data_IF_067728920347
#
_entry.id   IF_067728920347
#
_cell.length_a   1.000
_cell.length_b   1.000
_cell.length_c   1.000
_cell.angle_alpha   90.00
_cell.angle_beta   90.00
_cell.angle_gamma   90.00
#
_symmetry.space_group_name_H-M   'P 1'
#
loop_
_entity.id
_entity.type
_entity.pdbx_description
1 polymer ?
#
# COMPACT_ATOMS: atom_id res chain seq x y z
N UNK A 1 1.57 -10.20 3.26
CA UNK A 1 3.02 -10.94 3.28
C UNK A 1 3.54 -9.11 2.28
N UNK A 2 3.37 -8.60 1.34
CA UNK A 2 3.97 -7.76 0.94
C UNK A 2 4.24 -6.52 1.80
N UNK A 3 3.34 -6.14 3.15
CA UNK A 3 3.77 -4.89 4.29
C UNK A 3 4.54 -5.53 4.66
N UNK A 4 4.59 -6.82 5.23
CA UNK A 4 5.99 -7.35 6.07
C UNK A 4 7.33 -7.30 5.43
N UNK A 5 7.37 -7.51 4.03
CA UNK A 5 8.34 -7.53 3.24
C UNK A 5 8.87 -6.13 3.30
N UNK A 6 8.04 -4.66 2.77
CA UNK A 6 8.29 -3.62 2.75
C UNK A 6 8.87 -3.16 4.31
N UNK A 7 8.28 -3.68 5.75
CA UNK A 7 8.55 -3.45 7.08
C UNK A 7 9.93 -3.59 6.91
N UNK A 8 10.19 -5.17 6.52
CA UNK A 8 11.88 -6.02 6.43
C UNK A 8 12.59 -4.96 5.57
N UNK A 9 12.17 -4.48 4.82
CA UNK A 9 13.10 -3.23 3.38
C UNK A 9 13.44 -1.96 4.15
N UNK A 10 12.32 -1.31 4.98
CA UNK A 10 12.72 -0.51 5.99
C UNK A 10 14.08 -0.83 6.68
N UNK A 11 13.38 -1.98 7.84
CA UNK A 11 14.59 -2.20 8.77
C UNK A 11 16.16 -2.29 8.08
N UNK A 12 16.22 -2.86 7.03
CA UNK A 12 17.30 -3.05 6.31
C UNK A 12 18.06 -1.85 5.58
N UNK A 13 16.74 -0.87 5.45
CA UNK A 13 17.81 0.28 4.24
C UNK A 13 17.53 1.00 5.60
N UNK A 14 17.45 1.41 6.71
CA UNK A 14 17.96 2.28 7.92
C UNK A 14 19.38 1.99 7.96
N UNK A 15 20.55 2.97 8.23
CA UNK A 15 21.16 3.18 8.21
C UNK A 15 22.15 2.09 9.11
N UNK A 16 21.77 2.13 10.27
CA UNK A 16 21.53 1.71 11.63
C UNK A 16 20.99 0.45 11.93
N UNK A 17 22.09 -0.64 11.78
CA UNK A 17 21.37 -2.00 11.64
C UNK A 17 20.55 -2.43 13.00
N UNK A 18 19.41 -2.60 13.06
CA UNK A 18 18.06 -3.05 14.33
C UNK A 18 18.89 -4.48 14.94
N UNK A 19 18.89 -4.64 16.21
CA UNK A 19 19.04 -5.60 16.98
C UNK A 19 18.16 -6.71 16.36
N UNK A 20 18.43 -8.02 17.15
CA UNK A 20 17.72 -9.39 16.90
C UNK A 20 16.13 -8.69 17.05
N UNK A 21 15.99 -8.22 18.53
CA UNK A 21 14.98 -8.46 19.49
C UNK A 21 13.86 -7.43 18.54
N UNK A 22 14.29 -6.48 18.19
CA UNK A 22 13.87 -5.20 17.50
C UNK A 22 13.16 -5.37 16.44
N UNK A 23 14.13 -6.10 15.52
CA UNK A 23 13.83 -6.97 14.40
C UNK A 23 12.70 -7.55 14.30
N UNK A 24 12.73 -8.46 15.00
CA UNK A 24 11.72 -10.00 15.94
C UNK A 24 10.25 -8.82 16.17
N UNK A 25 10.49 -8.34 17.32
CA UNK A 25 9.06 -7.59 17.46
C UNK A 25 8.37 -6.64 16.62
N UNK A 26 9.35 -5.50 15.53
CA UNK A 26 8.41 -4.94 14.56
C UNK A 26 7.89 -5.84 13.85
N UNK A 27 8.70 -7.11 13.40
CA UNK A 27 7.71 -7.66 12.07
C UNK A 27 6.65 -8.41 12.61
N UNK A 28 6.77 -8.95 13.75
CA UNK A 28 5.48 -9.35 14.94
C UNK A 28 4.44 -8.66 14.74
N UNK A 29 4.92 -7.24 15.64
CA UNK A 29 4.03 -6.11 15.66
C UNK A 29 3.39 -6.01 14.31
N UNK A 30 3.85 -5.47 13.05
CA UNK A 30 3.43 -5.50 11.88
C UNK A 30 2.30 -6.27 11.49
N UNK A 31 2.82 -8.04 11.55
CA UNK A 31 1.78 -8.98 11.35
C UNK A 31 0.70 -8.71 12.21
N UNK A 32 0.46 -8.71 13.43
CA UNK A 32 -0.26 -8.46 14.14
C UNK A 32 -1.28 -7.16 14.10
N UNK A 33 -0.77 -6.03 13.36
CA UNK A 33 -1.47 -5.00 13.50
C UNK A 33 -2.09 -5.05 12.16
N UNK A 34 -1.71 -5.87 11.02
CA UNK A 34 -2.13 -5.83 9.46
C UNK A 34 -3.20 -7.09 9.60
N UNK A 35 -3.21 -7.78 10.52
CA UNK A 35 -4.13 -8.51 11.04
C UNK A 35 -5.52 -8.12 11.04
N UNK A 36 -4.77 -7.54 12.21
CA UNK A 36 -6.39 -6.53 13.33
C UNK A 36 -6.92 -5.70 11.99
N UNK A 37 -6.04 -4.83 11.44
CA UNK A 37 -6.84 -3.96 9.96
C UNK A 37 -7.45 -4.53 9.25
N UNK A 38 -7.00 -5.81 8.78
CA UNK A 38 -7.68 -6.78 7.77
C UNK A 38 -9.43 -7.06 8.33
N UNK A 39 -8.91 -8.00 9.34
CA UNK A 39 -10.35 -8.71 10.29
C UNK A 39 -11.70 -7.24 10.53
N UNK A 40 -11.27 -6.46 11.27
CA UNK A 40 -11.91 -5.23 11.14
C UNK A 40 -12.48 -4.62 9.96
N UNK A 41 -11.55 -4.17 8.93
CA UNK A 41 -12.32 -3.76 7.52
C UNK A 41 -13.09 -4.65 6.85
N UNK A 42 -12.54 -6.58 7.27
CA UNK A 42 -13.82 -7.54 6.42
C UNK A 42 -14.67 -7.39 7.26
N UNK A 43 -14.79 -7.24 8.97
CA UNK A 43 -16.24 -6.56 9.42
C UNK A 43 -16.79 -5.86 9.24
N UNK A 44 -16.24 -4.11 8.82
CA UNK A 44 -17.12 -3.41 8.44
C UNK A 44 -17.85 -3.53 7.15
N UNK A 45 -16.82 -4.18 5.75
CA UNK A 45 -17.51 -4.41 4.56
C UNK A 45 -18.71 -5.89 4.43
N UNK A 46 -18.47 -6.86 5.34
CA UNK A 46 -19.34 -7.68 5.33
C UNK A 46 -20.19 -7.59 4.39
N UNK A 47 -21.49 -6.65 4.33
CA UNK A 47 -22.77 -6.69 3.46
C UNK A 47 -21.85 -6.46 2.03
N UNK A 48 -20.98 -5.36 1.29
CA UNK A 48 -20.84 -5.38 0.25
C UNK A 48 -20.02 -5.95 -0.19
N UNK A 49 -19.26 -6.75 0.91
CA UNK A 49 -18.07 -8.02 0.01
C UNK A 49 -19.34 -9.03 -0.77
N UNK A 50 -20.13 -9.22 -0.03
CA UNK A 50 -21.37 -10.02 -0.28
C UNK A 50 -21.58 -9.64 -1.50
N UNK A 51 -21.20 -8.69 -2.69
CA UNK A 51 -21.64 -8.29 -4.21
C UNK A 51 -21.06 -8.38 -5.03
N UNK A 52 -19.23 -9.03 -4.43
CA UNK A 52 -18.51 -8.81 -5.13
C UNK A 52 -18.13 -10.09 -5.13
N UNK A 53 -17.43 -10.73 -6.67
CA UNK A 53 -17.57 -11.60 -7.04
C UNK A 53 -16.04 -12.16 -6.61
N UNK A 54 -15.35 -11.38 -6.09
CA UNK A 54 -13.82 -11.49 -5.44
C UNK A 54 -14.05 -11.98 -4.23
N UNK A 55 -14.59 -11.28 -3.45
CA UNK A 55 -14.72 -11.31 -1.70
C UNK A 55 -16.37 -11.91 -1.06
N UNK A 56 -16.93 -12.60 -1.89
CA UNK A 56 -18.61 -12.71 -1.32
C UNK A 56 -17.97 -14.24 -1.02
N UNK A 57 -16.80 -14.76 -0.88
CA UNK A 57 -16.20 -16.03 -0.27
C UNK A 57 -15.85 -16.15 1.15
N UNK A 58 -15.45 -14.27 1.38
CA UNK A 58 -14.92 -14.54 2.60
C UNK A 58 -15.65 -15.42 3.41
N UNK A 59 -14.98 -15.20 5.04
CA UNK A 59 -15.51 -16.17 6.03
C UNK A 59 -16.94 -15.10 6.41
N UNK A 60 -17.19 -14.22 6.94
CA UNK A 60 -17.96 -12.92 6.97
C UNK A 60 -19.61 -12.80 6.37
N UNK A 61 -18.79 -12.67 5.06
CA UNK A 61 -19.99 -12.57 3.42
C UNK A 61 -20.52 -14.32 3.83
N UNK A 62 -19.78 -15.33 3.35
CA UNK A 62 -20.18 -16.26 3.47
C UNK A 62 -21.27 -17.10 4.74
N UNK A 63 -20.97 -16.53 6.00
CA UNK A 63 -21.66 -17.00 6.86
C UNK A 63 -21.10 -17.80 7.62
N UNK A 64 -19.14 -18.11 7.53
CA UNK A 64 -18.78 -18.93 7.98
C UNK A 64 -18.24 -18.45 9.70
N UNK A 65 -18.46 -17.44 10.07
CA UNK A 65 -18.11 -16.91 11.46
C UNK A 65 -18.68 -16.04 11.53
N UNK A 66 -19.36 -15.69 13.17
CA UNK A 66 -19.81 -15.22 13.48
C UNK A 66 -19.62 -13.55 13.52
N UNK A 67 -20.18 -12.76 13.21
CA UNK A 67 -19.53 -10.82 12.99
C UNK A 67 -18.80 -10.46 14.49
N UNK A 68 -19.43 -10.85 15.38
CA UNK A 68 -19.27 -10.58 17.09
C UNK A 68 -17.64 -10.80 17.45
N UNK A 69 -17.30 -12.53 17.05
CA UNK A 69 -15.96 -13.25 17.08
C UNK A 69 -15.23 -12.31 16.39
N UNK A 70 -15.39 -12.56 15.09
CA UNK A 70 -14.57 -11.66 14.15
C UNK A 70 -14.15 -9.94 14.50
N UNK A 71 -15.21 -8.99 15.36
CA UNK A 71 -15.39 -7.75 15.92
C UNK A 71 -13.98 -8.17 17.23
N UNK A 72 -14.31 -9.03 17.59
CA UNK A 72 -13.54 -9.28 19.13
C UNK A 72 -12.24 -9.21 18.72
N UNK A 73 -11.93 -9.98 17.89
CA UNK A 73 -10.89 -11.27 17.51
C UNK A 73 -9.61 -9.53 16.94
N UNK A 74 -10.06 -9.08 15.93
CA UNK A 74 -9.63 -7.84 15.34
C UNK A 74 -9.24 -6.59 16.53
N UNK A 75 -9.71 -6.42 17.36
CA UNK A 75 -9.75 -5.73 18.41
C UNK A 75 -8.42 -5.83 19.52
N UNK A 76 -8.50 -7.34 19.88
CA UNK A 76 -7.81 -8.10 20.72
C UNK A 76 -6.05 -7.93 19.89
N UNK A 77 -6.58 -8.11 18.88
CA UNK A 77 -4.80 -8.06 17.91
C UNK A 77 -4.71 -6.65 17.82
N UNK A 78 -5.37 -5.54 17.59
CA UNK A 78 -5.28 -4.02 17.67
C UNK A 78 -4.38 -3.71 19.16
N UNK A 79 -5.16 -4.57 20.22
CA UNK A 79 -4.96 -3.68 21.52
C UNK A 79 -3.57 -4.39 22.09
N UNK A 80 -2.88 -5.72 21.30
CA UNK A 80 -1.78 -5.98 21.40
C UNK A 80 -0.56 -5.45 20.78
N UNK A 81 -1.17 -5.53 19.04
CA UNK A 81 0.01 -4.91 18.46
C UNK A 81 0.62 -3.68 18.40
N UNK A 82 -0.13 -2.71 18.77
CA UNK A 82 -0.41 -1.48 19.18
C UNK A 82 0.51 -0.88 20.51
N UNK A 83 0.51 -1.45 21.81
CA UNK A 83 1.70 -1.16 23.00
C UNK A 83 2.65 -2.35 22.20
N UNK A 84 2.78 -3.40 21.82
CA UNK A 84 4.00 -4.22 21.75
C UNK A 84 5.20 -3.05 20.48
N UNK A 85 4.70 -2.70 19.62
CA UNK A 85 5.18 -1.87 18.69
C UNK A 85 5.85 -0.39 19.44
N UNK A 86 4.49 0.19 20.36
CA UNK A 86 5.03 1.19 21.10
C UNK A 86 6.22 0.95 22.03
N UNK A 87 5.81 0.23 22.84
CA UNK A 87 6.81 -0.27 24.27
C UNK A 87 7.99 -1.08 23.78
N UNK A 88 7.89 -2.02 23.00
CA UNK A 88 9.00 -3.03 22.85
C UNK A 88 10.08 -2.73 21.41
N UNK A 89 9.36 -1.49 20.56
CA UNK A 89 10.02 -1.27 19.61
C UNK A 89 10.44 0.37 19.81
N UNK A 90 9.24 0.96 20.33
CA UNK A 90 9.50 2.03 20.07
C UNK A 90 8.54 3.40 19.82
N UNK A 91 8.35 4.45 20.59
CA UNK A 91 7.23 5.52 19.91
C UNK A 91 6.99 5.61 18.85
N UNK A 92 7.78 5.79 18.13
CA UNK A 92 7.24 6.22 16.91
C UNK A 92 6.95 5.07 16.06
N UNK A 93 7.47 4.08 15.76
CA UNK A 93 6.86 2.93 15.43
C UNK A 93 5.37 2.58 16.18
N UNK A 94 4.97 3.02 16.98
CA UNK A 94 3.87 2.64 17.53
C UNK A 94 2.74 3.24 17.19
N UNK A 95 3.34 5.07 17.37
CA UNK A 95 2.45 6.12 16.68
C UNK A 95 2.20 5.57 15.01
N UNK A 96 3.14 5.46 14.46
CA UNK A 96 3.34 4.97 12.88
C UNK A 96 2.10 3.82 12.55
N UNK A 97 1.97 2.68 13.23
CA UNK A 97 1.35 1.46 13.17
C UNK A 97 -0.28 1.92 13.61
N UNK A 98 -0.17 3.28 14.90
CA UNK A 98 -1.85 3.81 15.35
C UNK A 98 -2.54 4.10 14.21
N UNK A 99 -1.95 4.96 13.89
CA UNK A 99 -1.75 5.57 12.25
C UNK A 99 -2.34 5.05 11.58
N UNK A 100 -2.21 4.13 10.73
CA UNK A 100 -2.06 2.83 9.83
C UNK A 100 -3.07 2.29 9.91
N UNK A 101 -3.60 1.90 11.64
CA UNK A 101 -4.88 0.77 11.84
C UNK A 101 -6.11 2.02 11.34
N UNK A 102 -5.66 3.05 12.32
CA UNK A 102 -7.03 3.94 12.36
C UNK A 102 -7.30 4.40 10.86
N UNK A 103 -6.50 5.29 10.47
CA UNK A 103 -6.66 5.46 9.22
C UNK A 103 -7.07 4.45 7.96
N UNK A 104 -6.58 3.36 7.90
CA UNK A 104 -7.20 2.51 7.06
C UNK A 104 -8.60 2.08 7.68
N UNK A 105 -9.03 1.73 9.10
CA UNK A 105 -10.63 1.38 9.37
C UNK A 105 -11.60 2.02 9.72
N UNK A 106 -10.81 3.55 10.27
CA UNK A 106 -11.93 4.45 10.38
C UNK A 106 -12.31 5.40 9.45
N UNK A 107 -11.37 5.77 8.85
CA UNK A 107 -11.41 6.62 7.70
C UNK A 107 -11.40 5.85 6.02
N UNK A 108 -10.53 5.02 5.92
CA UNK A 108 -10.27 4.50 4.36
C UNK A 108 -11.53 3.48 4.23
N UNK A 109 -12.08 2.30 4.94
CA UNK A 109 -13.31 1.80 4.76
C UNK A 109 -14.21 2.63 4.75
N UNK A 110 -14.96 3.43 5.55
CA UNK A 110 -16.60 4.26 5.63
C UNK A 110 -16.10 4.59 3.82
N UNK A 111 -14.98 5.56 3.56
CA UNK A 111 -15.10 6.50 2.96
C UNK A 111 -15.16 6.18 1.47
N UNK A 112 -14.78 4.77 1.04
CA UNK A 112 -14.71 4.26 -0.35
C UNK A 112 -16.23 4.12 -0.91
N UNK A 113 -17.11 4.00 0.13
CA UNK A 113 -18.55 4.33 0.13
C UNK A 113 -19.02 5.76 -0.65
N UNK A 114 -17.79 6.59 -0.24
CA UNK A 114 -18.81 8.42 -0.15
C UNK A 114 -17.96 8.79 -1.33
N UNK A 115 -16.88 8.34 -2.07
CA UNK A 115 -16.05 9.39 -2.54
C UNK A 115 -14.75 8.62 -3.28
N UNK A 116 -14.88 8.75 -4.54
CA UNK A 116 -13.13 8.02 -5.20
C UNK A 116 -11.92 8.45 -4.28
N UNK A 117 -12.18 9.86 -3.84
CA UNK A 117 -10.66 9.71 -2.71
C UNK A 117 -10.28 9.24 -1.88
N UNK A 118 -11.11 8.40 -1.06
CA UNK A 118 -10.70 7.35 -0.62
C UNK A 118 -9.51 6.46 -1.14
N UNK A 119 -9.09 6.52 -2.26
CA UNK A 119 -8.10 5.23 -2.89
C UNK A 119 -6.84 6.16 -2.29
N UNK A 120 -6.79 7.83 -1.86
CA UNK A 120 -5.43 8.24 -1.46
C UNK A 120 -5.48 8.44 -0.28
N UNK A 121 -6.69 8.39 0.74
CA UNK A 121 -6.79 7.64 1.71
C UNK A 121 -6.02 6.49 2.32
N UNK A 122 -6.50 5.56 1.71
CA UNK A 122 -6.49 4.53 1.60
C UNK A 122 -4.53 3.80 1.13
N UNK A 123 -4.45 4.64 0.25
CA UNK A 123 -2.57 4.72 0.08
C UNK A 123 -1.79 4.74 1.24
N UNK A 124 -2.02 6.01 2.29
CA UNK A 124 -1.37 6.40 3.72
C UNK A 124 -1.50 4.95 4.53
N UNK A 125 -2.38 4.30 4.81
CA UNK A 125 -1.85 3.09 6.09
C UNK A 125 -0.68 1.69 5.03
N UNK A 126 -1.70 1.91 3.52
CA UNK A 126 -0.11 1.13 2.72
C UNK A 126 1.40 1.47 2.67
N UNK A 127 1.75 2.72 2.45
CA UNK A 127 2.93 3.36 2.61
C UNK A 127 3.80 3.46 3.76
N UNK A 128 2.84 3.59 5.23
CA UNK A 128 3.61 3.58 6.37
C UNK A 128 4.39 2.33 6.45
N UNK A 129 4.34 0.52 6.09
CA UNK A 129 4.96 -0.25 6.45
C UNK A 129 6.43 -0.31 6.57
N UNK A 130 7.20 0.54 5.37
CA UNK A 130 8.73 0.76 5.34
C UNK A 130 9.17 1.67 6.07
N UNK A 131 8.27 3.11 6.40
CA UNK A 131 8.87 4.10 7.79
C UNK A 131 8.71 3.22 9.21
N UNK A 132 7.64 2.09 9.38
CA UNK A 132 7.62 1.75 10.10
C UNK A 132 9.31 1.02 10.51
N UNK A 133 9.79 0.22 9.51
CA UNK A 133 10.58 -0.80 9.47
C UNK A 133 12.14 0.46 9.88
N UNK A 134 11.68 1.18 9.19
CA UNK A 134 13.23 2.60 8.78
C UNK A 134 12.70 2.91 10.51
N UNK A 135 11.88 3.50 11.14
CA UNK A 135 11.65 4.13 12.06
C UNK A 135 12.22 3.70 13.60
N UNK A 136 11.83 2.05 13.04
CA UNK A 136 12.26 1.12 14.07
C UNK A 136 13.58 0.78 14.53
N UNK A 137 14.65 1.07 13.32
CA UNK A 137 16.04 0.82 13.64
C UNK A 137 16.33 2.53 14.07
N UNK A 138 15.89 3.25 13.35
CA UNK A 138 16.68 4.78 13.60
C UNK A 138 16.12 5.36 15.15
N UNK A 139 14.98 4.86 15.43
CA UNK A 139 13.99 5.69 16.70
C UNK A 139 13.61 6.74 15.76
N UNK A 140 13.90 7.37 14.91
CA UNK A 140 13.13 8.73 14.74
C UNK A 140 12.61 8.43 12.94
N UNK A 141 11.90 9.77 12.53
CA UNK A 141 11.27 9.90 11.18
C UNK A 141 12.73 10.58 10.48
N UNK A 142 13.10 10.14 9.50
CA UNK A 142 14.22 10.22 8.94
C UNK A 142 13.73 10.38 6.87
N UNK A 143 14.65 11.32 6.37
CA UNK A 143 14.44 11.69 4.99
C UNK A 143 13.95 10.36 4.20
N UNK A 144 15.44 9.09 4.34
CA UNK A 144 15.35 8.00 3.74
C UNK A 144 14.32 7.45 4.07
N UNK A 145 13.62 7.18 5.55
CA UNK A 145 12.23 6.42 5.33
C UNK A 145 10.52 6.90 4.81
N UNK A 146 11.14 8.48 4.98
CA UNK A 146 9.87 9.33 4.10
C UNK A 146 10.24 9.32 2.32
N UNK A 147 10.60 8.75 1.94
CA UNK A 147 11.32 8.44 0.66
C UNK A 147 10.97 7.35 0.49
N UNK A 148 10.65 6.32 0.64
CA UNK A 148 10.28 4.91 1.43
C UNK A 148 8.61 4.76 1.21
N UNK A 149 8.34 5.81 1.78
CA UNK A 149 6.95 5.89 2.23
C UNK A 149 6.40 6.56 1.30
N UNK A 150 7.03 7.57 0.42
CA UNK A 150 6.63 8.35 -0.79
C UNK A 150 6.66 7.66 -2.19
N UNK A 151 7.68 6.35 -2.20
CA UNK A 151 7.41 5.54 -3.02
C UNK A 151 6.02 4.64 -3.01
N UNK A 152 5.98 3.75 -2.07
CA UNK A 152 5.33 3.04 -1.73
C UNK A 152 3.69 4.01 -1.86
N UNK A 153 3.24 5.11 -1.17
CA UNK A 153 2.14 5.81 -1.52
C UNK A 153 1.78 6.12 -3.18
N UNK A 154 2.86 6.68 -3.72
CA UNK A 154 2.76 6.92 -5.03
C UNK A 154 2.46 5.99 -6.22
N UNK A 155 3.57 4.48 -5.74
CA UNK A 155 3.08 3.36 -6.61
C UNK A 155 2.01 2.67 -6.71
N UNK A 156 0.92 3.09 -5.53
CA UNK A 156 -0.04 2.54 -4.74
C UNK A 156 -1.18 3.01 -5.79
N UNK A 157 -1.48 4.12 -5.69
CA UNK A 157 -1.71 5.40 -7.02
C UNK A 157 -2.24 4.75 -8.54
N UNK A 158 -0.96 4.30 -9.14
CA UNK A 158 -1.34 4.15 -10.38
C UNK A 158 -1.92 2.61 -10.56
N UNK A 159 -1.46 1.99 -9.85
CA UNK A 159 -1.66 0.70 -9.29
C UNK A 159 -3.51 -0.09 -9.38
N UNK A 160 -3.64 0.80 -8.06
CA UNK A 160 -5.17 0.48 -7.50
C UNK A 160 -6.04 1.26 -9.04
N UNK A 161 -5.71 2.01 -9.39
CA UNK A 161 -6.08 3.15 -10.59
C UNK A 161 -6.12 1.87 -11.72
N UNK A 162 -5.30 1.27 -12.13
CA UNK A 162 -5.36 0.12 -13.39
C UNK A 162 -6.25 -1.07 -12.90
N UNK A 163 -6.61 -1.57 -11.63
CA UNK A 163 -7.55 -2.39 -10.96
C UNK A 163 -8.84 -2.04 -11.13
N UNK A 164 -9.27 -1.27 -10.82
CA UNK A 164 -10.52 -0.05 -10.56
C UNK A 164 -11.39 -0.38 -11.64
N UNK A 165 -10.19 0.25 -13.06
CA UNK A 165 -10.24 0.10 -14.80
C UNK A 165 -10.58 -1.20 -15.00
N UNK A 166 -10.44 -2.06 -14.71
CA UNK A 166 -10.79 -3.31 -15.60
C UNK A 166 -11.77 -4.02 -14.27
N UNK A 167 -12.23 -3.56 -13.03
CA UNK A 167 -13.03 -4.45 -12.59
C UNK A 167 -14.01 -3.26 -12.12
N UNK A 168 -14.40 -1.99 -12.72
CA UNK A 168 -15.15 -1.06 -11.99
C UNK A 168 -17.02 -1.30 -11.95
N UNK A 169 -17.21 -2.33 -12.70
CA UNK A 169 -18.57 -3.03 -12.82
C UNK A 169 -19.04 -3.57 -11.67
N UNK A 170 -17.49 -4.33 -10.78
CA UNK A 170 -17.92 -5.44 -9.94
C UNK A 170 -17.72 -4.19 -8.33
N UNK A 171 -17.34 -3.25 -8.51
CA UNK A 171 -17.06 -1.73 -7.48
C UNK A 171 -18.28 -1.24 -7.47
N UNK A 172 -19.18 -0.93 -8.78
CA UNK A 172 -20.27 -0.33 -8.74
C UNK A 172 -21.50 -1.18 -8.16
N UNK A 173 -21.61 -2.98 -8.56
CA UNK A 173 -22.20 -3.52 -7.91
C UNK A 173 -22.27 -3.42 -6.18
N UNK A 174 -21.13 -3.69 -5.73
CA UNK A 174 -20.57 -3.26 -4.04
C UNK A 174 -21.41 -1.92 -3.04
N UNK A 175 -21.24 -1.09 -4.78
CA UNK A 175 -21.83 0.27 -3.96
C UNK A 175 -20.61 1.16 -3.33
N UNK A 176 -19.46 0.66 -3.96
CA UNK A 176 -18.36 1.52 -3.89
C UNK A 176 -18.08 2.80 -4.64
N UNK A 177 -17.37 3.67 -4.24
CA UNK A 177 -17.31 4.89 -5.41
C UNK A 177 -15.74 4.64 -5.78
N UNK A 178 -15.70 4.24 -6.76
CA UNK A 178 -14.39 4.36 -7.41
C UNK A 178 -14.24 5.53 -8.91
N UNK A 179 -12.58 5.84 -8.99
CA UNK A 179 -12.95 7.10 -9.89
C UNK A 179 -13.50 6.54 -11.33
N UNK A 180 -12.66 5.67 -11.84
CA UNK A 180 -13.65 5.27 -13.44
C UNK A 180 -15.13 5.24 -13.46
N UNK A 181 -15.97 5.22 -12.48
CA UNK A 181 -17.35 5.06 -12.23
C UNK A 181 -17.95 6.19 -12.53
N UNK A 182 -17.25 7.50 -12.30
CA UNK A 182 -17.77 8.88 -12.12
C UNK A 182 -17.82 9.52 -13.95
N UNK A 183 -18.49 10.32 -13.91
CA UNK A 183 -18.42 11.12 -15.40
C UNK A 183 -16.87 11.43 -16.02
N UNK A 184 -16.82 10.90 -16.96
CA UNK A 184 -15.42 11.35 -17.49
C UNK A 184 -14.29 10.77 -16.92
N UNK A 185 -14.52 9.79 -15.71
CA UNK A 185 -13.55 9.22 -14.55
C UNK A 185 -12.80 8.01 -15.54
N UNK A 186 -13.02 7.23 -16.38
CA UNK A 186 -11.96 6.49 -16.91
C UNK A 186 -10.82 7.82 -17.68
N UNK A 187 -11.21 8.64 -18.24
CA UNK A 187 -10.51 9.36 -18.61
C UNK A 187 -8.85 9.86 -17.55
N UNK A 188 -9.81 10.23 -16.67
CA UNK A 188 -9.29 10.87 -15.47
C UNK A 188 -8.41 9.96 -14.70
N UNK A 189 -8.79 8.86 -14.77
CA UNK A 189 -7.72 7.95 -13.76
C UNK A 189 -6.66 7.10 -14.88
N UNK A 190 -6.80 7.40 -16.03
CA UNK A 190 -5.79 6.78 -16.82
C UNK A 190 -4.54 8.13 -17.04
N UNK A 191 -5.10 9.84 -16.73
CA UNK A 191 -4.48 10.59 -16.72
C UNK A 191 -3.54 10.85 -15.29
N UNK A 192 -4.25 10.49 -14.28
CA UNK A 192 -3.59 9.91 -13.23
C UNK A 192 -2.73 9.23 -13.07
N UNK A 193 -2.74 7.98 -13.45
CA UNK A 193 -1.99 6.93 -13.49
C UNK A 193 -0.93 7.45 -14.08
N UNK A 194 -0.75 8.12 -15.14
CA UNK A 194 0.46 9.17 -16.26
C UNK A 194 0.89 9.76 -14.75
N UNK A 195 0.57 10.90 -14.28
CA UNK A 195 0.50 11.69 -13.23
C UNK A 195 1.22 11.48 -12.12
N UNK A 196 0.65 10.50 -11.54
CA UNK A 196 1.33 9.48 -10.13
C UNK A 196 2.43 8.94 -10.36
N UNK A 197 2.65 7.94 -11.91
CA UNK A 197 3.84 7.76 -12.21
C UNK A 197 5.08 8.46 -12.49
N UNK A 198 4.71 9.70 -13.19
CA UNK A 198 5.82 10.72 -13.31
C UNK A 198 6.68 11.00 -11.56
N UNK A 199 5.37 11.37 -10.88
CA UNK A 199 5.71 11.80 -9.65
C UNK A 199 6.73 10.59 -8.90
N UNK A 200 6.30 9.19 -9.23
CA UNK A 200 6.99 8.02 -8.24
C UNK A 200 8.65 8.13 -9.19
N UNK A 201 8.56 8.34 -10.52
CA UNK A 201 9.83 8.45 -10.90
C UNK A 201 10.51 9.30 -10.42
N UNK A 202 10.38 10.36 -10.31
CA UNK A 202 11.10 11.56 -9.70
C UNK A 202 11.22 11.07 -8.43
N UNK A 203 10.39 10.53 -7.28
CA UNK A 203 10.72 10.57 -5.60
C UNK A 203 11.75 9.42 -6.33
N UNK A 204 11.54 8.21 -6.77
CA UNK A 204 12.46 6.76 -6.74
C UNK A 204 13.70 7.27 -7.37
N UNK A 205 14.36 8.36 -7.97
CA UNK A 205 15.65 9.04 -8.29
C UNK A 205 16.38 9.26 -7.53
N UNK A 206 15.37 10.32 -6.01
CA UNK A 206 16.33 11.27 -4.93
C UNK A 206 16.65 10.12 -4.34
N UNK A 207 16.74 9.26 -4.55
CA UNK A 207 17.62 7.93 -3.66
C UNK A 207 19.27 8.30 -3.95
N UNK A 208 19.30 8.21 -5.25
CA UNK A 208 20.47 8.70 -5.68
C UNK A 208 21.50 10.12 -4.81
N UNK A 209 21.20 11.01 -5.38
CA UNK A 209 21.55 12.17 -4.54
C UNK A 209 21.76 12.40 -3.40
N UNK A 210 20.82 11.60 -2.88
CA UNK A 210 20.92 11.02 -1.18
C UNK A 210 21.59 9.84 -0.24
N UNK A 211 22.48 9.37 -1.78
CA UNK A 211 23.58 8.19 -1.43
C UNK A 211 22.52 6.97 -0.83
N UNK A 212 21.28 6.77 -0.66
CA UNK A 212 20.73 5.42 -0.54
C UNK A 212 20.37 4.49 -1.48
N UNK A 213 20.84 5.02 -2.83
CA UNK A 213 20.66 4.09 -3.94
C UNK A 213 22.01 4.34 -4.70
N UNK A 214 22.79 3.08 -5.62
CA UNK A 214 23.93 2.70 -5.98
C UNK A 214 23.74 2.88 -7.29
N UNK A 215 24.96 2.92 -8.35
CA UNK A 215 24.56 2.98 -9.73
C UNK A 215 23.51 1.91 -10.42
N UNK A 216 23.54 0.71 -9.76
CA UNK A 216 23.00 -0.16 -10.07
C UNK A 216 21.24 -0.04 -10.20
N UNK A 217 21.41 1.03 -9.33
CA UNK A 217 19.88 1.14 -9.01
C UNK A 217 19.34 3.04 -9.44
N UNK A 218 20.20 3.55 -10.04
CA UNK A 218 19.98 4.12 -10.44
C UNK A 218 19.82 3.97 -12.29
N UNK A 219 20.34 2.68 -12.88
CA UNK A 219 19.69 2.17 -14.24
C UNK A 219 18.45 1.66 -14.05
N UNK A 220 18.11 0.70 -13.18
CA UNK A 220 16.78 0.26 -12.84
C UNK A 220 15.70 1.27 -12.38
N UNK A 221 16.38 2.03 -11.87
CA UNK A 221 15.19 3.21 -11.60
C UNK A 221 15.04 3.69 -12.85
N UNK A 222 15.78 4.55 -13.62
CA UNK A 222 15.46 5.11 -14.70
C UNK A 222 14.71 3.74 -15.84
N UNK A 223 15.47 2.68 -16.03
CA UNK A 223 15.13 2.09 -16.93
C UNK A 223 13.63 1.01 -16.73
N UNK A 224 13.33 1.01 -15.95
CA UNK A 224 12.10 0.36 -15.11
C UNK A 224 10.40 1.55 -15.16
N UNK A 225 11.25 2.79 -14.38
CA UNK A 225 10.46 3.52 -14.43
C UNK A 225 10.10 4.18 -15.73
N UNK A 226 10.82 4.39 -16.68
CA UNK A 226 10.50 4.51 -18.09
C UNK A 226 9.44 3.47 -18.61
N UNK A 227 9.97 2.23 -18.42
CA UNK A 227 9.23 1.29 -19.22
C UNK A 227 7.79 1.08 -18.08
N UNK A 228 7.23 1.54 -17.14
CA UNK A 228 6.57 1.91 -16.60
C UNK A 228 5.35 2.98 -16.94
N UNK A 229 6.43 4.39 -16.91
CA UNK A 229 6.02 5.28 -17.55
C UNK A 229 5.12 5.56 -18.94
N UNK A 230 5.95 4.53 -19.79
CA UNK A 230 5.85 4.27 -21.30
C UNK A 230 4.21 3.43 -21.34
N UNK A 231 4.47 2.57 -20.41
CA UNK A 231 3.07 1.27 -20.10
C UNK A 231 1.72 2.63 -19.95
N UNK A 232 2.14 3.47 -18.94
CA UNK A 232 0.99 4.90 -18.59
C UNK A 232 0.24 5.52 -19.56
N UNK A 233 1.75 6.06 -20.58
CA UNK A 233 1.38 6.90 -21.75
C UNK A 233 0.46 5.80 -22.80
N UNK A 234 0.81 4.64 -22.87
CA UNK A 234 0.02 3.56 -23.64
C UNK A 234 -1.33 4.24 -23.37
N UNK A 235 -1.85 3.88 -22.48
CA UNK A 235 -3.05 4.08 -21.83
C UNK A 235 -4.07 5.19 -22.41
N UNK A 236 -3.74 6.22 -22.47
CA UNK A 236 -3.73 7.80 -23.14
C UNK A 236 -4.27 7.49 -24.54
N UNK A 237 -3.97 6.54 -25.20
CA UNK A 237 -4.35 6.27 -26.24
C UNK A 237 -6.07 5.88 -27.18
N UNK A 238 -6.76 6.27 -27.99
CA UNK A 238 -8.12 5.89 -28.17
C UNK A 238 -7.79 4.00 -28.64
N UNK A 239 -9.03 3.19 -27.39
CA UNK A 239 -9.63 2.30 -27.70
C UNK A 239 -8.26 1.01 -26.59
N UNK A 240 -7.70 1.61 -25.66
CA UNK A 240 -7.21 1.72 -24.91
C UNK A 240 -8.01 0.59 -23.43
N UNK A 241 -7.94 0.01 -23.47
CA UNK A 241 -9.23 -0.98 -22.62
C UNK A 241 -9.07 -1.71 -21.25
N UNK A 242 -9.75 -3.26 -20.70
CA UNK A 242 -9.30 -3.98 -19.91
C UNK A 242 -8.14 -4.37 -20.09
N UNK A 243 -7.97 -4.75 -21.32
CA UNK A 243 -6.38 -5.32 -21.24
C UNK A 243 -4.99 -4.51 -20.94
N UNK A 244 -5.50 -3.25 -21.37
CA UNK A 244 -3.95 -2.28 -21.48
C UNK A 244 -4.23 -2.37 -19.75
N UNK A 245 -5.43 -2.33 -18.90
CA UNK A 245 -5.14 -1.57 -17.13
C UNK A 245 -4.77 -3.47 -16.87
N UNK A 246 -4.92 -3.97 -17.05
CA UNK A 246 -4.00 -5.17 -16.75
C UNK A 246 -2.64 -5.38 -16.87
N UNK A 247 -2.15 -5.20 -18.41
CA UNK A 247 -0.73 -4.94 -18.37
C UNK A 247 -0.19 -3.72 -17.37
N UNK A 248 -0.83 -2.43 -17.50
CA UNK A 248 -0.56 -1.38 -16.28
C UNK A 248 -0.35 -2.15 -15.16
N UNK A 249 -1.19 -3.10 -14.25
CA UNK A 249 -1.37 -3.52 -12.92
C UNK A 249 -0.27 -4.59 -13.09
N UNK A 250 0.10 -5.23 -13.88
CA UNK A 250 1.54 -6.26 -14.11
C UNK A 250 2.51 -5.45 -14.10
N UNK A 251 2.67 -4.55 -15.07
CA UNK A 251 4.02 -3.56 -15.09
C UNK A 251 4.19 -2.94 -13.92
N UNK A 252 3.29 -2.50 -13.09
CA UNK A 252 3.42 -1.58 -11.54
C UNK A 252 3.76 -2.79 -10.33
N UNK A 253 3.46 -4.08 -10.49
CA UNK A 253 4.38 -5.01 -9.80
C UNK A 253 5.84 -5.38 -10.02
N UNK A 254 6.01 -5.48 -11.50
CA UNK A 254 7.65 -5.51 -11.75
C UNK A 254 8.25 -4.21 -11.60
N UNK A 255 7.28 -3.26 -12.04
CA UNK A 255 8.43 -1.76 -11.45
C UNK A 255 8.96 -1.85 -10.13
N UNK A 256 7.70 -2.24 -8.83
CA UNK A 256 8.01 -2.26 -7.53
C UNK A 256 8.86 -3.11 -7.19
N UNK A 257 9.15 -4.85 -7.51
CA UNK A 257 9.89 -5.80 -7.12
C UNK A 257 11.19 -5.05 -7.47
N UNK A 258 11.17 -5.05 -9.04
CA UNK A 258 12.80 -4.90 -9.24
C UNK A 258 13.40 -3.40 -8.43
N UNK A 259 12.66 -2.49 -8.23
CA UNK A 259 12.99 -1.25 -7.89
C UNK A 259 13.54 -1.09 -6.43
N UNK A 260 12.50 -2.00 -5.33
CA UNK A 260 13.28 -2.61 -3.91
C UNK A 260 14.24 -3.85 -4.21
N UNK A 261 13.97 -4.54 -4.97
CA UNK A 261 15.42 -5.36 -5.09
C UNK A 261 16.38 -4.85 -5.45
N UNK A 262 16.51 -4.18 -6.01
CA UNK A 262 18.36 -3.26 -6.34
C UNK A 262 18.51 -1.99 -5.33
N UNK A 263 17.23 -1.73 -4.70
CA UNK A 263 17.66 -1.15 -3.39
C UNK A 263 18.42 -1.70 -2.45
N UNK A 264 17.76 -2.83 -1.99
CA UNK A 264 18.40 -3.94 -0.67
C UNK A 264 20.03 -4.67 -1.35
N UNK A 265 19.86 -4.29 -2.14
CA UNK A 265 21.67 -5.00 -2.95
C UNK A 265 22.32 -3.76 -2.97
N UNK A 266 21.91 -2.71 -2.70
CA UNK A 266 23.16 -1.66 -2.78
C UNK A 266 23.31 -1.26 -1.96
N UNK A 267 23.08 -1.87 -1.40
CA UNK A 267 23.37 -1.52 0.39
C UNK A 267 23.90 -2.50 1.66
#
# INVERSE_FOLDING_TARGET
MLVVFTTAGGLWLAPVRAGARTTVFTLLGTVLIVAAANVLNMYLERDSDALMTRTMRRPLPAGRMDPQVALRFGLVLAAISVPLLTFAVGAVPGLLASLALVSYVLLYTPLKRHTAAALLVGAIPGAIPPLIGWTAAQGRIELGGVLLFAVMFLWQVPHFLAITLFRKEDYARAGLVVQPNEPGGEAEARRNIVRYTVALVFVSLLFVPLRLGGTLYLFTALLAGGGFLACGLAGLRKGAGAKWARSEFSASLVYLTVLFGTLMLGR
#
